data_IF_002093205557
#
_entry.id   IF_002093205557
#
_cell.length_a   1.000
_cell.length_b   1.000
_cell.length_c   1.000
_cell.angle_alpha   90.00
_cell.angle_beta   90.00
_cell.angle_gamma   90.00
#
_symmetry.space_group_name_H-M   'P 1'
#
loop_
_entity.id
_entity.type
_entity.pdbx_description
1 polymer ?
#
# COMPACT_ATOMS: atom_id res chain seq x y z
N UNK A 1 -26.46 0.36 -14.18
CA UNK A 1 -25.16 0.95 -13.00
C UNK A 1 -24.47 2.12 -13.49
N UNK A 2 -24.22 3.22 -13.16
CA UNK A 2 -23.21 4.50 -13.39
C UNK A 2 -21.84 4.57 -13.00
N UNK A 3 -21.12 5.04 -13.60
CA UNK A 3 -19.77 5.19 -13.21
C UNK A 3 -19.45 6.04 -11.61
N UNK A 4 -20.13 6.14 -10.94
CA UNK A 4 -20.40 6.69 -9.95
C UNK A 4 -20.12 5.88 -8.61
N UNK A 5 -20.47 4.65 -9.12
CA UNK A 5 -20.25 3.28 -8.42
C UNK A 5 -19.11 3.14 -8.03
N UNK A 6 -17.86 3.13 -9.00
CA UNK A 6 -16.70 2.92 -9.14
C UNK A 6 -15.83 3.90 -8.77
N UNK A 7 -16.25 5.02 -8.93
CA UNK A 7 -15.34 6.44 -8.65
C UNK A 7 -15.30 6.64 -7.56
N UNK A 8 -16.44 6.21 -6.65
CA UNK A 8 -16.31 6.52 -5.31
C UNK A 8 -15.50 6.12 -3.79
N UNK A 9 -15.55 4.54 -4.16
CA UNK A 9 -13.80 3.46 -4.11
C UNK A 9 -12.80 4.18 -4.19
N UNK A 10 -12.46 4.82 -5.31
CA UNK A 10 -11.35 4.57 -6.23
C UNK A 10 -10.62 5.89 -5.72
N UNK A 11 -11.32 6.85 -5.04
CA UNK A 11 -10.45 7.68 -3.87
C UNK A 11 -9.82 7.48 -2.79
N UNK A 12 -9.77 6.67 -2.42
CA UNK A 12 -8.91 5.91 -1.49
C UNK A 12 -7.47 4.98 -2.22
N UNK A 13 -7.72 5.03 -3.58
CA UNK A 13 -6.50 3.88 -4.40
C UNK A 13 -5.81 4.78 -5.47
N UNK A 14 -6.74 6.11 -5.54
CA UNK A 14 -6.52 7.04 -6.58
C UNK A 14 -7.02 8.80 -5.92
N UNK A 15 -6.42 9.00 -5.41
CA UNK A 15 -6.97 10.39 -4.69
C UNK A 15 -6.85 11.60 -5.98
N UNK A 16 -5.89 11.47 -6.69
CA UNK A 16 -5.95 12.34 -8.11
C UNK A 16 -6.94 12.55 -8.66
N UNK A 17 -8.12 11.79 -8.42
CA UNK A 17 -9.03 11.86 -9.37
C UNK A 17 -10.30 12.74 -8.76
N UNK A 18 -9.94 13.34 -7.39
CA UNK A 18 -11.02 13.94 -6.67
C UNK A 18 -10.32 15.42 -6.02
N UNK A 19 -9.14 15.50 -6.40
CA UNK A 19 -8.16 16.66 -5.79
C UNK A 19 -6.76 16.41 -6.22
N UNK A 20 -6.25 16.76 -7.49
CA UNK A 20 -4.97 16.78 -7.96
C UNK A 20 -3.44 17.07 -7.12
N UNK A 21 -3.78 17.71 -5.91
CA UNK A 21 -2.77 17.72 -4.87
C UNK A 21 -3.12 16.61 -3.90
N UNK A 22 -3.36 16.10 -3.99
CA UNK A 22 -3.20 14.66 -3.43
C UNK A 22 -3.50 13.75 -4.19
N UNK A 23 -2.52 12.84 -4.02
CA UNK A 23 -1.66 11.64 -4.68
C UNK A 23 -1.18 10.65 -3.81
N UNK A 24 -1.42 10.29 -2.49
CA UNK A 24 -0.81 9.48 -1.67
C UNK A 24 -2.34 8.63 -1.45
N UNK A 25 -2.44 7.12 -2.09
CA UNK A 25 -2.72 6.16 -1.79
C UNK A 25 -3.27 5.67 -0.61
N UNK A 26 -3.96 5.44 -0.09
CA UNK A 26 -4.25 4.38 1.34
C UNK A 26 -3.62 3.48 1.55
N UNK A 27 -2.89 2.76 0.32
CA UNK A 27 -1.82 1.40 0.39
C UNK A 27 -0.19 1.98 0.79
N UNK A 28 -0.23 3.64 0.16
CA UNK A 28 1.06 3.69 0.72
C UNK A 28 1.28 4.52 1.78
N UNK A 29 -0.09 4.96 1.53
CA UNK A 29 -0.07 6.06 3.53
C UNK A 29 0.31 4.69 4.56
N UNK A 30 -0.76 3.69 4.40
CA UNK A 30 -0.32 2.79 5.44
C UNK A 30 1.58 2.11 5.33
N UNK A 31 2.17 1.83 4.15
CA UNK A 31 3.14 1.35 3.91
C UNK A 31 4.01 2.13 4.75
N UNK A 32 4.34 3.23 4.55
CA UNK A 32 4.97 4.79 4.88
C UNK A 32 4.95 4.62 6.53
N UNK A 33 3.65 4.50 7.14
CA UNK A 33 3.38 4.41 8.53
C UNK A 33 3.98 3.24 9.26
N UNK A 34 3.71 2.26 8.63
CA UNK A 34 4.43 0.84 9.07
C UNK A 34 6.15 1.08 8.81
N UNK A 35 6.93 1.65 7.93
CA UNK A 35 8.22 1.66 7.47
C UNK A 35 8.81 3.11 8.59
N UNK A 36 7.97 4.21 9.29
CA UNK A 36 8.23 4.88 10.00
C UNK A 36 8.41 4.20 12.04
N UNK A 37 8.02 2.90 11.89
CA UNK A 37 7.42 2.01 12.85
C UNK A 37 9.20 1.60 13.28
N UNK A 38 9.31 1.07 14.23
CA UNK A 38 10.92 0.18 14.84
C UNK A 38 10.88 -1.38 13.82
N UNK A 39 11.91 -1.76 13.73
CA UNK A 39 12.17 -3.01 12.58
C UNK A 39 11.10 -3.98 13.48
N UNK A 40 11.48 -4.34 14.03
CA UNK A 40 11.00 -5.53 14.64
C UNK A 40 9.43 -5.54 14.96
N UNK A 41 8.60 -4.74 15.11
CA UNK A 41 7.04 -4.87 14.62
C UNK A 41 6.77 -4.69 13.35
N UNK A 42 7.53 -4.47 12.40
CA UNK A 42 7.14 -3.89 10.83
C UNK A 42 6.53 -5.59 10.37
N UNK A 43 7.13 -6.87 10.75
CA UNK A 43 6.17 -7.67 9.55
C UNK A 43 5.08 -7.99 10.27
N UNK A 44 5.34 -7.87 11.97
CA UNK A 44 3.57 -7.94 12.79
C UNK A 44 2.77 -7.63 11.89
N UNK A 45 3.11 -5.88 11.96
CA UNK A 45 2.08 -5.02 11.22
C UNK A 45 1.48 -5.22 10.15
N UNK A 46 2.74 -5.70 9.02
CA UNK A 46 2.33 -6.19 7.74
C UNK A 46 0.98 -7.75 7.93
N UNK A 47 1.20 -8.59 8.58
CA UNK A 47 0.38 -9.54 8.91
C UNK A 47 -0.90 -9.45 9.58
N UNK A 48 -1.28 -8.28 10.02
CA UNK A 48 -2.37 -8.10 10.53
C UNK A 48 -2.50 -6.92 10.43
N UNK A 49 -2.93 -6.66 9.22
CA UNK A 49 -4.44 -5.59 8.96
C UNK A 49 -5.60 -5.46 9.06
N UNK A 50 -6.03 -5.07 9.94
CA UNK A 50 -7.80 -5.40 10.36
C UNK A 50 -8.58 -4.27 9.65
N UNK A 51 -9.75 -4.81 8.85
CA UNK A 51 -9.83 -3.31 8.26
C UNK A 51 -11.93 -3.44 9.56
N UNK A 52 -12.45 -2.00 9.35
CA UNK A 52 -13.54 -2.08 10.14
C UNK A 52 -14.41 -0.34 9.43
N UNK A 53 -15.30 -0.53 9.38
CA UNK A 53 -16.11 0.49 9.17
C UNK A 53 -17.23 0.02 7.54
N UNK A 54 -18.05 1.07 7.96
CA UNK A 54 -19.09 0.57 6.32
C UNK A 54 -18.04 0.97 5.00
N UNK A 55 -16.77 2.29 5.06
CA UNK A 55 -16.11 2.32 3.50
C UNK A 55 -15.35 1.25 3.62
N UNK A 56 -14.97 0.17 4.16
CA UNK A 56 -14.21 -1.06 4.11
C UNK A 56 -15.06 -1.84 3.27
N UNK A 57 -17.21 -1.86 3.45
CA UNK A 57 -17.69 -3.27 2.68
C UNK A 57 -17.63 -2.78 0.99
N UNK A 58 -16.83 -1.90 0.19
CA UNK A 58 -16.82 -1.73 -0.91
C UNK A 58 -16.55 -3.34 -1.58
N UNK A 59 -16.85 -3.42 -2.43
CA UNK A 59 -16.40 -5.22 -3.01
C UNK A 59 -15.22 -4.92 -3.83
N UNK A 60 -14.44 -5.87 -3.19
CA UNK A 60 -12.86 -5.86 -3.73
C UNK A 60 -12.01 -5.42 -2.60
N UNK A 61 -12.19 -4.67 -1.59
CA UNK A 61 -11.86 -3.30 -1.02
C UNK A 61 -10.01 -3.77 -0.31
N UNK A 62 -10.72 -5.17 0.13
CA UNK A 62 -9.76 -6.16 0.87
C UNK A 62 -8.74 -6.44 0.01
N UNK A 63 -9.06 -7.61 -1.09
CA UNK A 63 -8.47 -8.26 -1.82
C UNK A 63 -7.36 -6.80 -2.38
N UNK A 64 -7.71 -5.46 -3.01
CA UNK A 64 -7.30 -4.51 -3.63
C UNK A 64 -6.00 -3.92 -2.93
N UNK A 65 -6.70 -3.68 -1.29
CA UNK A 65 -5.38 -3.29 -0.47
C UNK A 65 -4.47 -3.91 0.12
N UNK A 66 -4.78 -5.49 0.27
CA UNK A 66 -4.13 -6.40 0.67
C UNK A 66 -2.40 -6.95 -1.11
N UNK A 67 -3.18 -6.39 -2.03
CA UNK A 67 -2.32 -7.05 -2.84
C UNK A 67 -1.30 -5.29 -3.14
N UNK A 68 -1.94 -4.14 -3.31
CA UNK A 68 -1.26 -3.17 -3.19
C UNK A 68 -0.31 -2.97 -2.30
N UNK A 69 -0.47 -3.07 -1.02
CA UNK A 69 0.20 -3.34 -0.02
C UNK A 69 1.71 -3.87 0.03
N UNK A 70 0.97 -5.59 -0.94
CA UNK A 70 2.26 -6.58 -1.10
C UNK A 70 2.94 -6.41 -1.86
N UNK A 71 2.41 -5.57 -2.70
CA UNK A 71 3.20 -4.95 -4.14
C UNK A 71 4.61 -3.99 -3.60
N UNK A 72 4.26 -2.99 -2.81
CA UNK A 72 5.15 -1.77 -2.49
C UNK A 72 6.35 -2.84 -1.35
N UNK A 73 5.90 -3.63 -0.71
CA UNK A 73 6.78 -4.20 0.07
C UNK A 73 7.46 -5.43 -0.94
N UNK A 74 7.47 -6.21 -1.67
CA UNK A 74 7.90 -6.87 -2.44
C UNK A 74 8.86 -5.80 -4.10
N UNK A 75 8.87 -4.50 -4.00
CA UNK A 75 8.92 -3.47 -4.79
C UNK A 75 10.30 -3.71 -3.89
N UNK A 76 10.05 -2.97 -2.51
CA UNK A 76 11.22 -3.13 -1.47
C UNK A 76 11.95 -3.73 -1.64
N UNK A 77 11.51 -5.01 -1.26
CA UNK A 77 12.55 -6.11 -0.93
C UNK A 77 13.28 -6.48 -2.07
N UNK A 78 12.64 -6.14 -3.36
CA UNK A 78 13.87 -6.37 -4.74
C UNK A 78 15.02 -5.34 -5.02
N UNK A 79 14.78 -4.45 -4.67
CA UNK A 79 15.55 -2.70 -4.43
C UNK A 79 16.52 -3.46 -3.91
N UNK A 80 16.34 -3.86 -2.62
CA UNK A 80 17.11 -3.97 -1.43
C UNK A 80 18.03 -5.04 -2.31
N UNK A 81 17.75 -6.07 -2.37
CA UNK A 81 18.62 -7.52 -2.84
C UNK A 81 19.48 -6.77 -4.12
N UNK A 82 18.49 -5.90 -5.06
CA UNK A 82 19.80 -5.64 -5.58
C UNK A 82 20.85 -4.76 -5.69
N UNK A 83 20.54 -3.68 -4.90
CA UNK A 83 21.62 -3.49 -3.71
C UNK A 83 22.41 -4.30 -3.09
N UNK A 84 22.22 -5.34 -2.59
CA UNK A 84 23.35 -5.87 -1.82
C UNK A 84 24.17 -6.72 -2.66
N UNK A 85 23.29 -7.24 -3.71
CA UNK A 85 24.14 -7.70 -5.30
C UNK A 85 25.29 -7.39 -5.63
N UNK A 86 25.01 -5.62 -5.75
CA UNK A 86 25.93 -4.81 -6.47
C UNK A 86 27.10 -4.70 -5.66
N UNK A 87 26.59 -4.30 -4.03
CA UNK A 87 27.82 -3.83 -3.26
C UNK A 87 28.96 -5.45 -2.53
N UNK A 88 28.47 -6.68 -3.05
CA UNK A 88 28.56 -7.74 -3.00
C UNK A 88 29.83 -7.93 -4.03
N UNK A 89 29.69 -7.38 -5.25
CA UNK A 89 30.32 -7.41 -6.83
C UNK A 89 32.05 -6.42 -6.68
N UNK A 90 31.73 -5.59 -6.02
CA UNK A 90 32.81 -4.35 -5.64
C UNK A 90 34.17 -4.90 -4.72
N UNK A 91 33.80 -5.43 -3.82
CA UNK A 91 34.76 -5.94 -3.25
C UNK A 91 35.66 -7.25 -3.69
#
# INVERSE_FOLDING_TARGET
VGHERFLGPEIFFNPEFSNPEYNTSLSKLIDDIIQDCPVDVRRKLYSNIVLSGGSTMFKGFEKRLKRDVQRLVDGRLRESEELSKHKVRIV
#
